data_IF_220185956144
#
_entry.id   IF_220185956144
#
_cell.length_a   1.000
_cell.length_b   1.000
_cell.length_c   1.000
_cell.angle_alpha   90.00
_cell.angle_beta   90.00
_cell.angle_gamma   90.00
#
_symmetry.space_group_name_H-M   'P 1'
#
loop_
_entity.id
_entity.type
_entity.pdbx_description
1 polymer ?
#
# COMPACT_ATOMS: atom_id res chain seq x y z
N UNK A 1 -10.47 -0.56 -9.30
CA UNK A 1 -9.65 -0.38 -8.55
C UNK A 1 -8.53 0.49 -8.39
N UNK A 2 -7.93 1.41 -7.63
CA UNK A 2 -6.73 2.33 -7.82
C UNK A 2 -6.11 1.99 -6.14
N UNK A 3 -4.81 1.72 -6.86
CA UNK A 3 -3.91 1.11 -5.85
C UNK A 3 -2.72 1.91 -6.42
N UNK A 4 -1.77 2.44 -4.70
CA UNK A 4 -1.03 3.15 -4.44
C UNK A 4 0.12 2.09 -4.18
N UNK A 5 1.76 2.01 -4.98
CA UNK A 5 2.53 1.44 -4.24
C UNK A 5 3.75 2.26 -3.99
N UNK A 6 3.98 2.62 -2.43
CA UNK A 6 5.04 3.18 -1.99
C UNK A 6 6.00 2.26 -1.63
N UNK A 7 7.29 2.15 -2.65
CA UNK A 7 8.69 1.83 -2.08
C UNK A 7 9.82 2.05 -2.72
N UNK A 8 10.69 2.54 -2.55
CA UNK A 8 12.30 2.81 -2.93
C UNK A 8 12.60 1.99 -4.03
N UNK A 9 12.44 0.93 -3.98
CA UNK A 9 13.08 0.02 -5.28
C UNK A 9 12.16 0.18 -6.11
N UNK A 10 12.72 0.59 -7.71
CA UNK A 10 11.74 0.41 -8.87
C UNK A 10 11.77 -0.58 -9.01
N UNK A 11 12.13 -1.40 -9.05
CA UNK A 11 12.56 -3.31 -9.94
C UNK A 11 11.18 -3.59 -8.99
N UNK A 12 11.32 -3.20 -7.72
CA UNK A 12 10.26 -3.87 -6.79
C UNK A 12 8.82 -3.15 -7.14
N UNK A 13 8.61 -2.16 -7.51
CA UNK A 13 7.49 -1.13 -8.28
C UNK A 13 6.75 -1.76 -9.04
N UNK A 14 7.74 -1.71 -9.91
CA UNK A 14 7.62 -2.65 -11.14
C UNK A 14 6.79 -4.17 -11.07
N UNK A 15 7.54 -4.38 -10.23
CA UNK A 15 7.09 -6.43 -10.09
C UNK A 15 5.75 -6.31 -9.58
N UNK A 16 5.50 -5.43 -8.43
CA UNK A 16 4.48 -5.20 -7.77
C UNK A 16 2.92 -4.96 -8.76
N UNK A 17 3.41 -3.73 -9.29
CA UNK A 17 2.53 -2.92 -10.44
C UNK A 17 2.12 -4.24 -11.30
N UNK A 18 2.84 -4.66 -12.21
CA UNK A 18 2.54 -5.79 -13.01
C UNK A 18 1.47 -6.68 -13.08
N UNK A 19 2.19 -7.33 -11.26
CA UNK A 19 0.89 -8.30 -10.43
C UNK A 19 -0.27 -7.83 -10.47
N UNK A 20 -0.56 -6.20 -10.19
CA UNK A 20 -1.95 -5.55 -9.56
C UNK A 20 -2.28 -4.62 -10.94
N UNK A 21 -1.90 -4.78 -12.07
CA UNK A 21 -2.46 -4.71 -13.50
C UNK A 21 -3.10 -6.01 -13.92
N UNK A 22 -2.43 -6.74 -14.00
CA UNK A 22 -3.00 -8.21 -13.89
C UNK A 22 -4.30 -8.69 -13.58
N UNK A 23 -4.60 -8.12 -12.23
CA UNK A 23 -6.02 -8.13 -11.62
C UNK A 23 -6.91 -6.96 -11.89
N UNK A 24 -6.45 -6.33 -13.03
CA UNK A 24 -6.88 -5.13 -13.55
C UNK A 24 -6.96 -3.30 -12.67
N UNK A 25 -5.90 -3.31 -11.84
CA UNK A 25 -6.23 -2.17 -10.92
C UNK A 25 -5.20 -1.20 -12.25
N UNK A 26 -6.19 -0.06 -11.53
CA UNK A 26 -4.78 1.58 -11.95
C UNK A 26 -4.12 1.28 -10.97
N UNK A 27 -2.75 1.75 -11.46
CA UNK A 27 -1.64 1.69 -10.57
C UNK A 27 -0.59 2.97 -10.48
N UNK A 28 -0.35 4.02 -9.39
CA UNK A 28 0.20 4.66 -8.82
C UNK A 28 1.38 4.54 -8.27
N UNK A 29 2.50 5.13 -8.37
CA UNK A 29 3.82 4.59 -7.42
C UNK A 29 4.66 5.99 -6.90
N UNK A 30 4.94 5.96 -5.73
CA UNK A 30 5.69 6.67 -5.17
C UNK A 30 7.28 6.39 -4.41
N UNK A 31 7.96 6.24 -4.18
CA UNK A 31 9.76 6.00 -4.32
C UNK A 31 9.38 6.59 -2.58
N UNK A 32 8.80 7.65 -1.91
CA UNK A 32 9.44 7.59 -0.51
C UNK A 32 7.91 8.65 0.06
N UNK A 33 7.90 8.59 1.32
CA UNK A 33 6.88 8.84 2.04
C UNK A 33 6.51 10.26 1.83
N UNK A 34 6.83 11.06 1.41
CA UNK A 34 6.31 12.42 0.84
C UNK A 34 6.14 12.46 -0.46
N UNK A 35 6.44 11.80 -1.36
CA UNK A 35 5.88 11.77 -2.58
C UNK A 35 4.31 10.82 -2.41
N UNK A 36 4.59 9.35 -1.25
CA UNK A 36 3.04 8.80 -1.24
C UNK A 36 2.40 9.81 -1.03
N UNK A 37 2.58 10.82 -0.18
CA UNK A 37 1.25 11.49 0.03
C UNK A 37 0.37 12.30 -0.45
N UNK A 38 1.94 12.84 -1.41
CA UNK A 38 1.79 13.52 -2.55
C UNK A 38 0.81 13.24 -3.38
N UNK A 39 0.82 11.73 -3.99
CA UNK A 39 0.37 11.09 -4.93
C UNK A 39 -0.96 10.57 -4.14
N UNK A 40 -1.54 10.08 -2.82
CA UNK A 40 -2.53 9.99 -2.25
C UNK A 40 -3.53 10.80 -2.22
N UNK A 41 -2.95 12.34 -2.55
CA UNK A 41 -3.88 13.52 -2.25
C UNK A 41 -4.32 13.61 -3.66
N UNK A 42 -3.78 13.43 -4.58
CA UNK A 42 -4.02 13.75 -6.14
C UNK A 42 -4.98 12.88 -6.67
N UNK A 43 -4.24 11.02 -6.19
CA UNK A 43 -5.52 10.14 -6.57
C UNK A 43 -5.88 9.40 -5.48
N UNK A 44 -6.69 9.67 -4.60
CA UNK A 44 -7.20 9.19 -3.97
C UNK A 44 -6.99 7.70 -3.94
N UNK A 45 -6.51 7.00 -3.33
CA UNK A 45 -6.41 4.92 -3.38
C UNK A 45 -7.32 3.78 -3.08
N UNK A 46 -7.77 3.13 -3.78
CA UNK A 46 -8.83 2.02 -2.62
C UNK A 46 -7.49 1.15 -1.84
N UNK A 47 -6.38 1.07 -1.98
CA UNK A 47 -5.53 0.48 -1.44
C UNK A 47 -4.05 1.02 -1.39
N UNK A 48 -3.07 1.66 -0.50
CA UNK A 48 -2.06 1.57 -0.16
C UNK A 48 -1.16 0.26 0.22
N UNK A 49 0.14 0.15 -0.99
CA UNK A 49 0.77 -1.05 -0.25
C UNK A 49 2.06 -0.13 0.00
N UNK A 50 2.43 -0.29 1.30
CA UNK A 50 3.32 0.01 1.81
C UNK A 50 4.72 -0.29 2.50
N UNK A 51 5.46 0.10 1.81
CA UNK A 51 7.24 -0.30 2.89
C UNK A 51 6.98 0.74 4.05
N UNK A 52 7.96 0.17 4.84
CA UNK A 52 8.39 1.01 6.28
C UNK A 52 9.55 1.51 5.97
N UNK A 53 10.46 0.33 5.36
CA UNK A 53 11.84 1.65 5.18
C UNK A 53 11.85 2.07 3.76
N UNK A 54 11.86 3.52 3.63
CA UNK A 54 11.93 4.40 2.47
C UNK A 54 12.91 5.67 2.94
N UNK A 55 13.32 6.42 2.21
CA UNK A 55 14.16 7.55 2.51
C UNK A 55 12.93 8.76 2.66
N UNK A 56 13.74 9.85 3.58
CA UNK A 56 12.94 10.96 3.48
C UNK A 56 11.59 10.82 5.26
N UNK A 57 10.50 10.54 4.59
CA UNK A 57 9.65 10.41 5.72
C UNK A 57 9.29 8.46 5.26
N UNK A 58 9.70 7.75 6.62
CA UNK A 58 9.42 5.94 6.17
C UNK A 58 8.43 5.79 6.74
N UNK A 59 7.85 4.34 6.43
CA UNK A 59 6.36 4.09 6.45
C UNK A 59 5.55 3.94 7.62
N UNK A 60 6.60 4.05 8.57
CA UNK A 60 5.63 4.01 10.13
C UNK A 60 5.43 5.49 10.32
N UNK A 61 5.98 6.51 10.10
CA UNK A 61 5.92 7.86 9.98
C UNK A 61 5.02 8.36 9.09
N UNK A 62 4.41 7.73 8.00
CA UNK A 62 3.32 8.34 6.37
C UNK A 62 2.40 7.54 7.14
N UNK A 63 2.43 6.55 7.48
CA UNK A 63 1.21 5.51 7.63
C UNK A 63 -0.37 6.41 8.71
N UNK A 64 0.22 6.99 9.42
CA UNK A 64 -0.81 7.75 10.47
C UNK A 64 -1.38 8.93 9.76
N UNK A 65 -0.38 9.34 8.81
CA UNK A 65 -1.00 10.79 7.80
C UNK A 65 -1.67 10.00 6.35
N UNK A 66 -1.50 8.59 6.61
CA UNK A 66 -2.54 8.16 5.25
C UNK A 66 -3.52 8.03 5.49
N UNK A 67 -3.81 7.37 6.87
CA UNK A 67 -5.18 7.04 7.34
C UNK A 67 -6.11 8.09 7.58
N UNK A 68 -5.16 9.74 8.21
CA UNK A 68 -5.98 10.68 8.06
C UNK A 68 -6.07 11.33 6.68
N UNK A 69 -5.35 11.47 6.24
CA UNK A 69 -5.77 11.86 4.76
C UNK A 69 -7.16 11.59 3.46
N UNK A 70 -6.62 9.90 3.40
CA UNK A 70 -7.39 8.95 3.08
C UNK A 70 -8.02 8.24 3.87
N UNK A 71 -9.37 8.27 4.34
CA UNK A 71 -9.73 7.23 5.46
C UNK A 71 -10.32 6.33 5.11
N UNK A 72 -10.69 6.17 3.68
CA UNK A 72 -11.25 5.03 2.51
C UNK A 72 -10.24 4.29 2.45
N UNK A 73 -9.12 5.03 1.88
CA UNK A 73 -8.08 3.96 1.90
C UNK A 73 -7.48 2.78 2.92
N UNK A 74 -7.13 1.18 2.04
CA UNK A 74 -6.99 0.40 3.09
C UNK A 74 -5.26 0.70 2.89
N UNK A 75 -4.65 0.68 4.09
CA UNK A 75 -3.06 0.61 3.84
C UNK A 75 -2.56 -0.52 4.41
N UNK A 76 -1.82 -1.60 3.12
CA UNK A 76 -1.28 -2.70 3.50
C UNK A 76 0.26 -2.63 3.56
N UNK A 77 0.94 -2.99 4.50
CA UNK A 77 2.31 -2.85 4.86
C UNK A 77 3.17 -3.93 4.07
N UNK A 78 3.91 -3.84 3.16
CA UNK A 78 4.59 -5.09 2.64
C UNK A 78 6.03 -4.51 3.29
N UNK A 79 7.12 -5.27 4.31
CA UNK A 79 8.41 -4.96 4.31
C UNK A 79 8.73 -6.11 4.40
N UNK A 80 10.24 -6.21 3.76
CA UNK A 80 11.21 -6.84 3.96
C UNK A 80 11.92 -7.21 5.76
N UNK A 81 11.70 -5.84 6.70
CA UNK A 81 11.16 -6.10 8.06
C UNK A 81 10.65 -6.63 8.23
N UNK A 82 10.07 -7.39 8.29
CA UNK A 82 8.81 -8.55 8.83
C UNK A 82 9.07 -8.94 10.30
N UNK A 83 9.44 -7.88 10.83
CA UNK A 83 9.66 -8.30 12.55
C UNK A 83 8.17 -8.21 13.32
N UNK A 84 8.12 -8.95 14.14
CA UNK A 84 6.57 -8.86 15.06
C UNK A 84 6.61 -7.73 15.81
N UNK A 85 7.30 -6.85 15.75
CA UNK A 85 6.70 -5.73 16.53
C UNK A 85 6.88 -4.49 15.43
N UNK A 86 7.41 -4.45 14.48
CA UNK A 86 7.24 -3.74 13.43
C UNK A 86 5.43 -3.72 12.71
N UNK A 87 4.99 -5.24 12.56
CA UNK A 87 4.14 -5.32 12.39
C UNK A 87 2.46 -4.94 13.44
N UNK A 88 2.79 -5.45 14.49
CA UNK A 88 2.42 -4.54 16.02
C UNK A 88 2.17 -2.70 15.93
N UNK A 89 3.27 -1.87 15.41
CA UNK A 89 3.47 -0.88 15.39
C UNK A 89 2.59 -0.35 14.61
N UNK A 90 2.73 -1.04 12.68
CA UNK A 90 1.96 -0.58 11.90
C UNK A 90 0.45 -0.98 12.25
N UNK A 91 0.34 -2.14 12.96
CA UNK A 91 -1.81 -2.28 13.00
C UNK A 91 -1.88 -1.06 14.06
N UNK A 92 -1.81 -0.79 15.22
CA UNK A 92 -1.59 0.38 16.04
C UNK A 92 -1.50 1.58 15.31
N UNK A 93 -1.27 1.87 13.86
CA UNK A 93 -1.14 2.89 13.42
C UNK A 93 -2.44 3.03 12.11
N UNK A 94 -2.99 1.73 12.03
CA UNK A 94 -4.26 1.75 11.33
C UNK A 94 -3.54 0.98 9.70
N UNK A 95 -2.88 0.18 9.95
CA UNK A 95 -2.77 -0.72 8.78
C UNK A 95 -3.81 -1.77 8.84
N UNK A 96 -3.85 -2.21 7.89
CA UNK A 96 -5.43 -3.27 7.35
C UNK A 96 -4.95 -4.72 7.81
N UNK A 97 -3.47 -4.75 6.78
CA UNK A 97 -2.40 -6.32 6.95
C UNK A 97 -1.46 -5.86 6.91
N UNK A 98 -0.50 -6.39 7.23
CA UNK A 98 0.91 -6.94 7.12
C UNK A 98 1.81 -8.33 6.31
N UNK A 99 2.40 -8.09 5.59
CA UNK A 99 2.95 -9.04 4.71
C UNK A 99 4.52 -8.81 4.88
N UNK A 100 5.16 -9.50 4.85
CA UNK A 100 6.87 -10.14 4.20
C UNK A 100 6.96 -9.97 2.50
N UNK A 101 7.55 -8.90 2.27
CA UNK A 101 7.64 -8.27 0.85
C UNK A 101 8.03 -10.43 0.16
N UNK A 102 8.80 -11.01 0.92
CA UNK A 102 9.34 -12.38 -0.20
C UNK A 102 7.85 -12.97 -0.58
N UNK A 103 6.66 -12.88 0.28
CA UNK A 103 5.64 -14.14 0.36
C UNK A 103 4.59 -12.95 -0.27
N UNK A 104 4.71 -11.84 -1.02
CA UNK A 104 3.76 -11.32 -1.02
C UNK A 104 2.83 -10.90 -2.44
N UNK A 105 3.99 -11.52 -3.47
CA UNK A 105 3.38 -11.10 -4.97
C UNK A 105 2.23 -12.41 -5.24
N UNK A 106 1.96 -13.68 -3.97
CA UNK A 106 1.04 -14.72 -3.86
C UNK A 106 -0.32 -14.10 -3.57
N UNK A 107 -0.03 -12.97 -2.69
CA UNK A 107 -1.15 -12.35 -2.36
C UNK A 107 -1.96 -11.38 -2.69
N UNK A 108 -1.66 -10.90 -4.34
CA UNK A 108 -2.21 -10.01 -4.58
C UNK A 108 -3.48 -10.03 -5.21
N UNK A 109 -4.12 -11.51 -5.87
CA UNK A 109 -5.19 -11.09 -6.00
C UNK A 109 -6.44 -11.81 -5.00
N UNK A 110 -5.80 -11.45 -3.66
CA UNK A 110 -6.56 -11.79 -2.37
C UNK A 110 -6.50 -10.19 -2.01
N UNK A 111 -5.70 -9.42 -1.85
CA UNK A 111 -5.75 -8.14 -1.66
C UNK A 111 -6.64 -7.08 -2.79
N UNK A 112 -6.80 -7.64 -4.10
CA UNK A 112 -7.49 -6.85 -4.70
C UNK A 112 -8.89 -7.74 -4.21
N UNK A 113 -9.57 -8.70 -3.82
CA UNK A 113 -10.64 -8.77 -3.88
C UNK A 113 -10.91 -8.53 -2.74
N UNK A 114 -10.45 -8.38 -0.97
CA UNK A 114 -10.45 -8.14 -0.27
C UNK A 114 -10.33 -6.73 0.27
N UNK A 115 -9.59 -5.76 -0.32
CA UNK A 115 -9.84 -4.30 -0.52
C UNK A 115 -10.63 -3.63 -1.65
N UNK A 116 -11.14 -4.31 -3.01
CA UNK A 116 -11.77 -3.89 -4.05
C UNK A 116 -12.76 -2.99 -3.07
N UNK A 117 -13.38 -2.11 -3.31
CA UNK A 117 -14.74 -1.23 -3.06
C UNK A 117 -16.03 -1.91 -3.77
N UNK A 118 -17.17 -2.38 -3.60
CA UNK A 118 -18.00 -2.64 -3.52
C UNK A 118 -18.60 -1.85 -5.44
N UNK A 119 -18.89 -2.15 -6.41
CA UNK A 119 -19.02 -1.40 -7.50
C UNK A 119 -20.44 -0.83 -7.02
N UNK A 120 -20.35 0.19 -7.10
CA UNK A 120 -21.90 0.94 -6.93
C UNK A 120 -23.13 1.07 -7.64
N UNK A 121 -22.67 0.95 -9.15
CA UNK A 121 -23.41 0.78 -9.93
C UNK A 121 -23.91 -0.83 -9.78
N UNK A 122 -23.21 -2.06 -9.36
CA UNK A 122 -23.89 -3.26 -9.34
C UNK A 122 -24.95 -3.60 -7.91
N UNK A 123 -24.47 -2.80 -7.06
CA UNK A 123 -25.37 -2.60 -5.79
C UNK A 123 -26.78 -2.55 -5.98
#
# INVERSE_FOLDING_TARGET
MRVLICDDEPDIRLLFRTAFEREGAVVDEAGDGDECLEVADANPPDVVILDLMMPKRDGLATLPVLRRRCPKSAVVVVTAHAAVDAFEASRARGAAACFDKLGFLPRVPWIVSKFALPDTATA
#
